data_IF_525163183331
#
_entry.id   IF_525163183331
#
_cell.length_a   1.000
_cell.length_b   1.000
_cell.length_c   1.000
_cell.angle_alpha   90.00
_cell.angle_beta   90.00
_cell.angle_gamma   90.00
#
_symmetry.space_group_name_H-M   'P 1'
#
loop_
_entity.id
_entity.type
_entity.pdbx_description
1 polymer ?
#
# COMPACT_ATOMS: atom_id res chain seq x y z
N UNK A 1 2.88 7.34 12.35
CA UNK A 1 2.22 6.64 11.07
C UNK A 1 1.59 7.99 10.44
N UNK A 2 1.30 8.48 11.35
CA UNK A 2 -0.34 9.84 10.76
C UNK A 2 0.21 10.66 9.82
N UNK A 3 1.43 11.20 10.45
CA UNK A 3 1.76 12.59 9.43
C UNK A 3 2.82 11.79 7.81
N UNK A 4 3.19 10.71 7.62
CA UNK A 4 3.16 10.28 6.56
C UNK A 4 2.32 10.06 5.33
N UNK A 5 1.84 8.99 6.24
CA UNK A 5 0.41 8.76 5.65
C UNK A 5 -0.72 9.77 4.56
N UNK A 6 -0.81 11.41 5.37
CA UNK A 6 -1.38 12.28 5.16
C UNK A 6 -0.57 12.85 4.24
N UNK A 7 0.54 12.47 3.91
CA UNK A 7 1.81 13.35 3.36
C UNK A 7 2.14 12.84 2.08
N UNK A 8 2.14 11.37 1.92
CA UNK A 8 2.55 10.08 1.36
C UNK A 8 0.91 9.84 0.28
N UNK A 9 -0.03 10.02 0.48
CA UNK A 9 -1.67 9.69 -0.20
C UNK A 9 -2.33 10.66 -0.70
N UNK A 10 -3.32 10.37 -1.26
CA UNK A 10 -4.24 10.73 -2.35
C UNK A 10 -5.86 11.06 -1.45
N UNK A 11 -5.88 11.80 -1.50
CA UNK A 11 -7.74 12.16 -0.73
C UNK A 11 -8.36 11.12 -1.86
N UNK A 12 -9.34 10.67 -1.05
CA UNK A 12 -10.16 9.99 -2.24
C UNK A 12 -10.84 10.61 -3.43
N UNK A 13 -11.56 12.15 -2.97
CA UNK A 13 -12.14 13.05 -3.79
C UNK A 13 -11.24 13.42 -5.04
N UNK A 14 -9.63 13.36 -4.64
CA UNK A 14 -8.99 13.72 -5.79
C UNK A 14 -8.62 12.31 -6.72
N UNK A 15 -8.75 11.62 -6.04
CA UNK A 15 -8.22 10.05 -6.76
C UNK A 15 -9.19 10.09 -7.90
N UNK A 16 -10.67 9.79 -7.40
CA UNK A 16 -12.26 9.62 -7.72
C UNK A 16 -12.05 10.75 -9.11
N UNK A 17 -11.96 11.86 -9.10
CA UNK A 17 -11.65 12.89 -10.14
C UNK A 17 -10.57 12.40 -10.99
N UNK A 18 -9.60 11.89 -10.52
CA UNK A 18 -8.28 11.88 -11.87
C UNK A 18 -8.81 10.58 -12.50
N UNK A 19 -9.50 9.37 -11.58
CA UNK A 19 -9.67 8.33 -12.67
C UNK A 19 -10.91 8.34 -13.34
N UNK A 20 -11.71 9.22 -12.86
CA UNK A 20 -12.67 9.48 -14.06
C UNK A 20 -14.40 8.87 -13.62
N UNK A 21 -13.57 8.47 -12.21
CA UNK A 21 -14.98 7.76 -11.67
C UNK A 21 -15.44 7.93 -10.47
N UNK A 22 -17.00 7.91 -9.86
CA UNK A 22 -17.78 8.23 -8.70
C UNK A 22 -17.20 7.52 -7.71
N UNK A 23 -17.29 8.63 -6.26
CA UNK A 23 -16.92 7.86 -5.24
C UNK A 23 -17.21 6.65 -4.83
N UNK A 24 -18.38 6.22 -5.32
CA UNK A 24 -18.89 5.01 -4.81
C UNK A 24 -18.18 3.70 -5.65
N UNK A 25 -17.83 4.11 -6.78
CA UNK A 25 -17.13 3.34 -7.47
C UNK A 25 -15.80 3.23 -7.13
N UNK A 26 -14.93 4.33 -6.37
CA UNK A 26 -13.70 4.09 -5.92
C UNK A 26 -13.61 3.71 -4.78
N UNK A 27 -14.72 3.51 -3.59
CA UNK A 27 -15.26 2.88 -2.73
C UNK A 27 -15.59 1.21 -2.86
N UNK A 28 -16.36 0.81 -3.97
CA UNK A 28 -16.24 -0.56 -4.27
C UNK A 28 -15.12 -0.92 -5.02
N UNK A 29 -14.40 0.11 -5.49
CA UNK A 29 -12.33 -0.76 -6.04
C UNK A 29 -11.79 -0.94 -4.26
N UNK A 30 -11.94 -0.02 -3.66
CA UNK A 30 -11.29 -0.41 -2.41
C UNK A 30 -11.52 -1.60 -1.49
N UNK A 31 -13.19 -1.58 -1.36
CA UNK A 31 -13.98 -2.73 -0.70
C UNK A 31 -13.81 -3.91 -1.28
N UNK A 32 -13.81 -4.09 -2.63
CA UNK A 32 -13.05 -5.46 -3.43
C UNK A 32 -11.34 -5.38 -3.34
N UNK A 33 -10.74 -4.56 -2.64
CA UNK A 33 -9.46 -4.72 -2.56
C UNK A 33 -8.23 -4.18 -3.93
N UNK A 34 -8.98 -3.88 -4.89
CA UNK A 34 -7.88 -3.88 -6.23
C UNK A 34 -7.35 -2.60 -5.41
N UNK A 35 -7.22 -1.73 -4.80
CA UNK A 35 -6.59 -0.29 -4.01
C UNK A 35 -6.58 -1.03 -2.43
N UNK A 36 -5.55 -0.35 -1.87
CA UNK A 36 -5.52 -0.32 -0.50
C UNK A 36 -5.62 1.03 -0.33
N UNK A 37 -6.47 1.26 0.59
CA UNK A 37 -7.58 2.57 1.01
C UNK A 37 -6.88 2.42 2.90
N UNK A 38 -6.44 3.47 3.78
CA UNK A 38 -5.85 3.58 5.12
C UNK A 38 -7.05 4.22 5.53
N UNK A 39 -7.96 4.14 6.69
CA UNK A 39 -8.54 4.99 7.21
C UNK A 39 -7.58 6.61 7.88
N UNK A 40 -7.90 7.74 7.36
CA UNK A 40 -7.48 9.07 8.15
C UNK A 40 -7.36 8.84 9.39
N UNK A 41 -6.18 9.47 10.04
CA UNK A 41 -5.83 9.21 11.63
C UNK A 41 -7.06 10.58 11.66
N UNK A 42 -7.82 10.42 12.97
CA UNK A 42 -9.04 11.82 13.42
C UNK A 42 -10.24 11.81 12.09
N UNK A 43 -10.26 10.71 11.11
CA UNK A 43 -11.13 11.38 10.03
C UNK A 43 -11.88 9.69 10.04
N UNK A 44 -13.43 10.10 8.86
CA UNK A 44 -14.22 9.10 8.43
C UNK A 44 -13.38 8.54 6.90
N UNK A 45 -12.48 9.37 6.22
CA UNK A 45 -12.03 9.21 4.83
C UNK A 45 -11.23 8.51 4.97
N UNK A 46 -10.35 8.25 4.06
CA UNK A 46 -9.54 7.16 3.26
C UNK A 46 -8.64 7.86 2.48
N UNK A 47 -7.42 7.89 2.81
CA UNK A 47 -6.39 8.08 2.20
C UNK A 47 -5.89 6.76 0.91
N UNK A 48 -5.23 6.86 -0.19
CA UNK A 48 -4.46 6.10 -0.69
C UNK A 48 -3.65 5.93 -1.58
N UNK A 49 -2.20 5.60 -0.51
CA UNK A 49 -0.91 5.68 -0.44
C UNK A 49 -0.52 5.99 -1.83
N UNK A 50 0.22 6.44 -2.23
CA UNK A 50 0.39 6.96 -4.01
C UNK A 50 1.65 6.06 -4.39
N UNK A 51 2.07 5.75 -3.49
CA UNK A 51 3.08 4.65 -4.10
C UNK A 51 2.65 2.89 -4.99
N UNK A 52 1.34 3.01 -4.93
CA UNK A 52 0.42 1.68 -5.32
C UNK A 52 0.17 2.28 -6.69
N UNK A 53 0.31 2.95 -7.31
CA UNK A 53 -0.30 4.00 -8.39
C UNK A 53 1.28 3.78 -9.48
N UNK A 54 1.17 3.62 -11.00
CA UNK A 54 2.29 3.84 -11.68
C UNK A 54 2.11 5.09 -12.51
N UNK A 55 2.94 6.12 -12.91
CA UNK A 55 3.41 7.32 -13.17
C UNK A 55 2.01 7.87 -14.18
N UNK A 56 1.13 6.55 -15.10
CA UNK A 56 -0.08 7.11 -15.84
C UNK A 56 -1.11 6.89 -14.51
N UNK A 57 -1.05 6.57 -13.66
CA UNK A 57 -2.14 6.98 -12.33
C UNK A 57 -2.54 5.47 -12.32
N UNK A 58 -2.55 4.19 -12.78
CA UNK A 58 -2.86 3.08 -12.85
C UNK A 58 -2.62 2.79 -11.76
N UNK A 59 -3.42 1.86 -11.01
CA UNK A 59 -2.77 1.00 -9.59
C UNK A 59 -1.92 -0.16 -10.67
N UNK A 60 -1.03 -0.47 -9.62
CA UNK A 60 0.25 -1.27 -9.81
C UNK A 60 -0.45 -2.95 -9.73
N UNK A 61 -0.31 -3.72 -10.47
CA UNK A 61 -1.41 -5.30 -10.95
C UNK A 61 -0.67 -5.44 -9.78
N UNK A 62 0.31 -5.60 -8.49
CA UNK A 62 0.51 -6.37 -7.58
C UNK A 62 -0.10 -5.74 -6.50
N UNK A 63 -0.78 -4.85 -6.38
CA UNK A 63 -1.59 -4.31 -5.37
C UNK A 63 -3.15 -5.33 -4.93
N UNK A 64 -3.33 -5.97 -5.85
CA UNK A 64 -4.57 -6.30 -5.20
C UNK A 64 -3.86 -8.19 -4.81
N UNK A 65 -3.31 -8.21 -5.06
CA UNK A 65 -2.45 -9.68 -4.32
C UNK A 65 -1.92 -9.47 -2.73
N UNK A 66 -1.55 -7.71 -2.44
CA UNK A 66 -0.66 -7.84 -1.79
C UNK A 66 -2.09 -7.49 -0.44
N UNK A 67 -3.04 -6.92 -0.93
CA UNK A 67 -4.34 -6.48 -0.13
C UNK A 67 -5.25 -8.19 0.02
N UNK A 68 -4.90 -8.92 -0.85
CA UNK A 68 -5.53 -10.16 -0.19
C UNK A 68 -4.51 -11.06 0.28
N UNK A 69 -3.25 -10.93 0.05
CA UNK A 69 -2.29 -11.45 1.19
C UNK A 69 -2.34 -10.83 2.79
N UNK A 70 -2.68 -9.57 2.62
CA UNK A 70 -2.78 -9.39 4.24
C UNK A 70 -4.32 -9.42 4.59
N UNK A 71 -5.14 -9.75 3.88
CA UNK A 71 -6.48 -9.81 4.62
C UNK A 71 -6.55 -10.78 4.69
N UNK A 72 -6.07 -12.12 3.79
CA UNK A 72 -5.58 -13.39 4.33
C UNK A 72 -5.49 -13.81 5.39
N UNK A 73 -4.22 -13.32 5.53
CA UNK A 73 -3.47 -13.07 7.29
C UNK A 73 -4.30 -12.44 8.09
N UNK A 74 -5.42 -11.83 8.49
CA UNK A 74 -6.21 -10.69 8.89
C UNK A 74 -5.68 -9.47 9.16
N UNK A 75 -4.60 -8.79 8.57
CA UNK A 75 -4.26 -7.97 8.83
C UNK A 75 -5.46 -6.74 8.52
N UNK A 76 -5.38 -5.48 9.06
CA UNK A 76 -5.74 -4.82 8.56
C UNK A 76 -5.65 -3.45 7.63
N UNK A 77 -5.85 -3.02 6.73
CA UNK A 77 -5.58 -2.32 5.59
C UNK A 77 -4.38 -1.22 6.40
N UNK A 78 -4.72 -0.71 7.45
CA UNK A 78 -3.73 -0.17 8.34
C UNK A 78 -2.62 -0.75 8.29
N UNK A 79 -2.60 -1.69 8.80
CA UNK A 79 -1.31 -2.86 9.35
C UNK A 79 -0.26 -3.62 8.12
N UNK A 80 -1.09 -3.46 6.61
CA UNK A 80 -0.73 -3.89 5.87
C UNK A 80 0.05 -2.66 5.61
N UNK A 81 -0.31 -1.34 5.61
CA UNK A 81 1.00 -0.57 5.21
C UNK A 81 1.50 0.11 5.93
N UNK A 82 1.30 -0.06 7.41
CA UNK A 82 3.02 -0.38 8.15
C UNK A 82 3.89 -1.11 7.72
N UNK A 83 3.28 -1.96 7.36
CA UNK A 83 4.41 -3.41 6.91
C UNK A 83 5.17 -3.15 5.61
N UNK A 84 3.93 -2.79 4.85
CA UNK A 84 4.67 -2.48 3.32
C UNK A 84 5.24 -1.29 3.61
N UNK A 85 5.30 -0.05 4.50
CA UNK A 85 6.50 1.53 4.80
C UNK A 85 7.34 0.94 5.38
N UNK A 86 7.44 -0.22 6.00
CA UNK A 86 8.52 -0.75 7.40
C UNK A 86 9.76 -0.75 6.24
N UNK A 87 11.01 -0.12 7.09
CA UNK A 87 11.97 -0.76 6.49
C UNK A 87 12.27 -2.22 6.25
N UNK A 88 12.91 -2.22 5.22
CA UNK A 88 12.61 -3.63 4.68
C UNK A 88 14.14 -4.70 5.64
N UNK A 89 15.37 -3.95 6.02
CA UNK A 89 16.28 -4.51 7.08
C UNK A 89 16.12 -4.43 8.01
N UNK A 90 14.79 -4.83 8.55
CA UNK A 90 14.57 -5.90 10.18
C UNK A 90 14.53 -7.21 9.49
N UNK A 91 14.16 -7.67 8.67
CA UNK A 91 14.08 -9.22 8.32
C UNK A 91 15.56 -9.84 7.66
N UNK A 92 16.67 -9.26 7.79
CA UNK A 92 17.60 -10.17 7.36
C UNK A 92 18.83 -9.21 7.44
N UNK A 93 20.06 -9.03 8.59
CA UNK A 93 20.79 -8.28 9.19
C UNK A 93 22.00 -9.32 8.23
N UNK A 94 22.01 -9.44 6.89
CA UNK A 94 23.62 -10.12 6.25
C UNK A 94 24.36 -8.55 6.09
N UNK A 95 25.59 -8.53 6.39
CA UNK A 95 26.70 -7.71 6.17
C UNK A 95 26.78 -7.51 4.95
N UNK A 96 26.31 -6.35 4.24
CA UNK A 96 27.04 -6.13 2.87
C UNK A 96 25.53 -5.25 2.05
N UNK A 97 24.46 -4.96 2.80
CA UNK A 97 23.20 -4.17 2.18
C UNK A 97 23.47 -2.42 2.30
N UNK A 98 23.44 -2.03 1.00
CA UNK A 98 23.75 -0.25 1.02
C UNK A 98 22.66 0.19 0.62
N UNK A 99 21.03 -0.63 0.64
CA UNK A 99 19.91 0.19 0.59
C UNK A 99 18.72 -0.43 1.87
N UNK A 100 18.75 0.70 2.71
CA UNK A 100 17.61 0.88 3.73
C UNK A 100 16.67 0.92 3.06
N UNK A 101 15.84 0.33 1.86
CA UNK A 101 14.79 1.12 1.15
C UNK A 101 13.72 0.49 2.10
N UNK A 102 12.63 1.35 1.89
CA UNK A 102 11.13 0.08 2.33
C UNK A 102 10.99 -0.54 1.60
N UNK A 103 9.90 -1.11 2.44
CA UNK A 103 9.20 -2.57 1.51
C UNK A 103 8.96 -1.78 0.01
N UNK A 104 8.07 -1.05 -0.41
CA UNK A 104 7.57 -0.15 -0.95
C UNK A 104 8.26 -0.01 -2.17
N UNK A 105 9.91 0.64 -1.79
CA UNK A 105 10.36 0.73 -2.55
C UNK A 105 10.64 -0.73 -3.36
N UNK A 106 10.99 -1.60 -3.30
CA UNK A 106 11.32 -3.09 -3.88
C UNK A 106 10.01 -3.27 -4.92
N UNK A 107 8.83 -3.31 -4.53
CA UNK A 107 8.05 -2.93 -5.82
C UNK A 107 7.83 -2.40 -6.70
N UNK A 108 8.96 -0.83 -6.91
CA UNK A 108 8.85 0.00 -7.94
C UNK A 108 10.27 -1.06 -8.62
N UNK A 109 11.28 -1.56 -8.26
CA UNK A 109 12.19 -2.64 -8.31
C UNK A 109 11.73 -4.17 -9.14
N UNK A 110 10.09 -4.18 -8.98
CA UNK A 110 9.70 -5.64 -9.62
C UNK A 110 9.79 -6.55 -8.96
N UNK A 111 10.19 -6.31 -7.34
CA UNK A 111 10.53 -7.88 -6.71
C UNK A 111 9.29 -7.79 -6.07
N UNK A 112 8.05 -8.04 -6.85
CA UNK A 112 6.90 -8.17 -5.81
C UNK A 112 6.63 -9.42 -4.97
N UNK A 113 7.50 -11.08 -5.78
CA UNK A 113 7.51 -11.76 -5.06
C UNK A 113 8.12 -12.01 -3.23
N UNK A 114 9.34 -11.11 -3.49
CA UNK A 114 9.61 -11.12 -2.00
C UNK A 114 8.78 -9.88 -1.18
N UNK A 115 8.25 -8.96 -1.49
CA UNK A 115 7.34 -8.27 -1.42
C UNK A 115 6.28 -8.97 -0.65
N UNK A 116 5.56 -9.87 -1.39
CA UNK A 116 4.39 -11.16 -0.94
C UNK A 116 5.22 -11.88 -0.21
N UNK A 117 6.23 -12.38 0.13
CA UNK A 117 6.98 -13.31 0.72
C UNK A 117 6.80 -12.63 2.51
N UNK A 118 7.35 -11.37 2.11
CA UNK A 118 7.40 -10.59 3.53
C UNK A 118 5.95 -10.38 4.20
N UNK A 119 4.99 -9.92 3.42
CA UNK A 119 3.66 -9.67 4.03
C UNK A 119 2.94 -11.07 4.61
N UNK A 120 3.07 -11.67 4.25
CA UNK A 120 2.55 -13.54 4.28
C UNK A 120 3.42 -13.88 5.54
N UNK A 121 4.65 -13.25 6.08
CA UNK A 121 5.12 -13.66 7.13
C UNK A 121 5.12 -12.76 8.24
N UNK A 122 4.74 -11.78 7.76
CA UNK A 122 4.59 -10.36 8.95
C UNK A 122 2.97 -10.35 9.46
N UNK A 123 2.05 -11.66 9.43
CA UNK A 123 1.06 -11.69 9.70
C UNK A 123 1.11 -13.04 11.28
#
# INVERSE_FOLDING_TARGET
MDRRLTEESLSGSWLSSRLGVGTQRLDAMRRAGELLGVRRPGGQDYLYPAWQFAPDGRPLPVVPRLVAAGRDAGMSDERLYEVLTSRAGLAGSGPGSVDSGRLVDALRDGRNDYVLGVVRSAA
#
